data_IF_222684787670
#
_entry.id   IF_222684787670
#
_cell.length_a   1.000
_cell.length_b   1.000
_cell.length_c   1.000
_cell.angle_alpha   90.00
_cell.angle_beta   90.00
_cell.angle_gamma   90.00
#
_symmetry.space_group_name_H-M   'P 1'
#
loop_
_entity.id
_entity.type
_entity.pdbx_description
1 polymer ?
#
# COMPACT_ATOMS: atom_id res chain seq x y z
N UNK A 1 19.71 89.80 74.28
CA UNK A 1 20.72 89.02 73.19
C UNK A 1 20.38 87.93 72.62
N UNK A 2 21.07 88.04 70.93
CA UNK A 2 20.67 87.24 69.89
C UNK A 2 19.63 85.94 70.08
N UNK A 3 18.64 86.31 68.76
CA UNK A 3 18.90 86.24 67.64
C UNK A 3 18.97 85.40 66.87
N UNK A 4 18.08 84.77 66.49
CA UNK A 4 18.08 84.03 65.23
C UNK A 4 17.34 82.89 64.38
N UNK A 5 16.73 83.10 63.47
CA UNK A 5 16.00 82.68 62.24
C UNK A 5 15.11 81.60 61.65
N UNK A 6 14.12 81.66 61.12
CA UNK A 6 12.92 80.93 60.94
C UNK A 6 14.12 79.90 59.39
N UNK A 7 13.83 78.61 59.58
CA UNK A 7 13.77 78.10 58.44
C UNK A 7 12.91 77.10 57.90
N UNK A 8 11.58 77.34 57.00
CA UNK A 8 10.72 76.75 56.61
C UNK A 8 11.80 75.62 55.35
N UNK A 9 11.34 74.85 55.75
CA UNK A 9 11.63 73.62 54.73
C UNK A 9 10.52 72.60 54.40
N UNK A 10 10.13 72.91 52.46
CA UNK A 10 9.22 72.50 52.58
C UNK A 10 9.97 70.98 51.80
N UNK A 11 9.22 69.85 52.60
CA UNK A 11 9.74 68.74 52.22
C UNK A 11 8.73 67.96 51.30
N UNK A 12 8.47 68.33 49.78
CA UNK A 12 7.66 67.25 48.53
C UNK A 12 7.22 66.11 48.82
N UNK A 13 6.31 66.15 49.01
CA UNK A 13 5.72 64.34 48.58
C UNK A 13 6.30 64.10 47.26
N UNK A 14 7.17 63.47 47.10
CA UNK A 14 7.14 62.50 45.90
C UNK A 14 6.41 61.67 46.21
N UNK A 15 5.62 61.18 45.40
CA UNK A 15 4.99 60.14 44.76
C UNK A 15 5.81 59.04 44.13
N UNK A 16 6.21 57.69 44.70
CA UNK A 16 7.31 57.03 43.51
C UNK A 16 6.10 56.70 42.14
N UNK A 17 5.92 57.65 40.95
CA UNK A 17 5.53 57.09 39.96
C UNK A 17 6.47 55.91 39.69
N UNK A 18 5.60 54.55 39.59
CA UNK A 18 6.08 53.15 39.77
C UNK A 18 5.98 53.30 37.86
N UNK A 19 7.08 53.13 37.33
CA UNK A 19 7.09 52.77 35.72
C UNK A 19 6.61 51.63 35.42
N UNK A 20 5.94 51.80 34.50
CA UNK A 20 5.03 50.40 33.74
C UNK A 20 6.01 49.92 33.29
N UNK A 21 6.65 48.70 33.45
CA UNK A 21 7.66 47.74 32.24
C UNK A 21 6.89 47.32 31.03
N UNK A 22 7.08 47.90 29.98
CA UNK A 22 6.72 47.66 28.93
C UNK A 22 6.42 45.91 28.69
N UNK A 23 5.36 44.91 28.24
CA UNK A 23 5.27 43.70 27.78
C UNK A 23 5.15 43.65 26.64
N UNK A 24 5.99 42.74 26.03
CA UNK A 24 5.58 42.28 24.62
C UNK A 24 5.33 41.15 24.59
N UNK A 25 4.36 40.82 23.71
CA UNK A 25 4.35 39.24 23.37
C UNK A 25 4.82 38.60 22.61
N UNK A 26 5.47 37.57 22.27
CA UNK A 26 5.89 36.42 21.62
C UNK A 26 5.35 35.79 21.03
N UNK A 27 4.38 35.92 19.79
CA UNK A 27 3.25 34.10 19.53
C UNK A 27 4.39 33.69 18.76
N UNK A 28 4.49 32.43 18.84
CA UNK A 28 4.36 31.22 18.19
C UNK A 28 3.55 30.31 18.03
N UNK A 29 3.79 30.44 16.42
CA UNK A 29 2.65 29.65 15.36
C UNK A 29 3.40 28.51 14.83
N UNK A 30 2.29 27.47 14.01
CA UNK A 30 3.12 26.31 13.18
C UNK A 30 2.18 25.59 13.16
N UNK A 31 2.17 24.90 11.74
CA UNK A 31 1.16 23.40 11.34
C UNK A 31 2.14 22.13 11.02
N UNK A 32 1.66 21.66 11.39
CA UNK A 32 2.50 20.23 10.99
C UNK A 32 1.46 19.46 10.27
N UNK A 33 2.03 18.97 8.62
CA UNK A 33 1.72 19.08 7.91
C UNK A 33 2.20 17.18 7.41
N UNK A 34 1.42 15.99 8.25
CA UNK A 34 2.08 14.78 7.65
C UNK A 34 1.81 14.15 6.26
N UNK A 35 3.01 13.56 6.08
CA UNK A 35 3.25 12.75 4.28
C UNK A 35 2.29 11.96 4.28
N UNK A 36 1.19 12.78 3.12
CA UNK A 36 0.64 11.64 2.52
C UNK A 36 1.11 11.22 1.25
N UNK A 37 0.54 9.52 1.19
CA UNK A 37 0.50 8.45 -0.18
C UNK A 37 -0.89 8.01 -0.59
N UNK A 38 -0.90 8.09 -1.68
CA UNK A 38 -2.15 7.84 -2.34
C UNK A 38 -1.80 6.52 -3.31
N UNK A 39 -2.11 5.22 -2.72
CA UNK A 39 -2.22 4.20 -3.97
C UNK A 39 -2.91 4.26 -4.96
N UNK A 40 -2.65 3.81 -6.22
CA UNK A 40 -3.67 4.03 -7.16
C UNK A 40 -2.92 2.83 -8.14
N UNK A 41 -3.87 2.38 -9.15
CA UNK A 41 -3.43 1.27 -10.51
C UNK A 41 -3.27 2.45 -11.57
N UNK A 42 -2.43 2.27 -12.22
CA UNK A 42 -2.10 2.63 -13.81
C UNK A 42 -3.08 1.88 -14.47
N UNK A 43 -3.90 2.63 -15.28
CA UNK A 43 -5.07 2.19 -16.59
C UNK A 43 -6.33 1.88 -15.50
N UNK A 44 -6.70 2.45 -14.63
CA UNK A 44 -7.63 2.36 -14.06
C UNK A 44 -7.57 0.58 -12.41
N UNK A 45 -8.63 0.43 -11.98
CA UNK A 45 -8.32 -0.72 -11.06
C UNK A 45 -9.48 -1.79 -11.61
N UNK A 46 -9.48 -2.38 -12.66
CA UNK A 46 -10.45 -3.33 -13.74
C UNK A 46 -9.70 -3.87 -14.78
N UNK A 47 -9.30 -5.33 -14.08
CA UNK A 47 -8.91 -5.61 -15.62
C UNK A 47 -9.79 -6.71 -16.29
N UNK A 48 -10.08 -6.30 -17.58
CA UNK A 48 -11.33 -7.00 -18.24
C UNK A 48 -10.91 -8.12 -19.63
N UNK A 49 -10.93 -9.13 -19.21
CA UNK A 49 -10.90 -10.84 -19.49
C UNK A 49 -11.08 -10.65 -20.48
N UNK A 50 -12.43 -10.14 -21.19
CA UNK A 50 -13.19 -10.31 -22.06
C UNK A 50 -13.87 -11.39 -22.21
N UNK A 51 -14.94 -11.74 -23.29
CA UNK A 51 -15.72 -12.53 -23.69
C UNK A 51 -14.70 -13.91 -23.71
N UNK A 52 -14.56 -15.22 -22.69
CA UNK A 52 -13.68 -16.43 -23.11
C UNK A 52 -14.19 -17.47 -23.65
N UNK A 53 -14.51 -17.59 -24.55
CA UNK A 53 -15.01 -19.33 -25.45
C UNK A 53 -14.89 -20.18 -24.80
N UNK A 54 -15.66 -21.04 -24.42
CA UNK A 54 -15.77 -22.35 -23.76
C UNK A 54 -15.27 -23.15 -24.55
N UNK A 55 -15.05 -23.45 -25.95
CA UNK A 55 -14.46 -23.97 -26.82
C UNK A 55 -12.85 -24.15 -26.35
N UNK A 56 -12.07 -23.10 -26.10
CA UNK A 56 -10.78 -23.13 -25.73
C UNK A 56 -10.54 -23.13 -24.35
N UNK A 57 -11.16 -23.79 -23.20
CA UNK A 57 -11.10 -24.18 -22.11
C UNK A 57 -11.22 -25.73 -22.23
N UNK A 58 -10.14 -26.23 -22.05
CA UNK A 58 -9.63 -27.64 -21.62
C UNK A 58 -10.96 -28.56 -20.67
N UNK A 59 -11.11 -29.48 -21.42
CA UNK A 59 -12.29 -29.97 -20.79
C UNK A 59 -11.87 -31.27 -19.24
N UNK A 60 -10.61 -31.45 -19.23
CA UNK A 60 -9.95 -32.52 -18.05
C UNK A 60 -9.38 -31.75 -17.54
N UNK A 61 -8.47 -30.68 -17.71
CA UNK A 61 -7.52 -29.76 -17.01
C UNK A 61 -7.58 -28.39 -16.82
N UNK A 62 -6.95 -27.57 -15.82
CA UNK A 62 -7.05 -26.14 -16.02
C UNK A 62 -6.40 -25.13 -17.20
N UNK A 63 -7.22 -24.66 -17.53
CA UNK A 63 -6.81 -23.78 -18.64
C UNK A 63 -5.90 -22.22 -18.34
N UNK A 64 -4.77 -21.88 -18.66
CA UNK A 64 -4.24 -20.61 -18.55
C UNK A 64 -4.64 -19.38 -19.21
N UNK A 65 -5.00 -18.69 -19.22
CA UNK A 65 -5.94 -17.36 -20.11
C UNK A 65 -4.46 -16.20 -20.12
N UNK A 66 -4.83 -15.53 -21.22
CA UNK A 66 -3.40 -14.61 -21.45
C UNK A 66 -3.39 -13.78 -20.30
N UNK A 67 -2.02 -13.23 -20.34
CA UNK A 67 -1.70 -12.76 -19.35
C UNK A 67 -2.25 -10.82 -19.38
N UNK A 68 -2.58 -10.33 -18.42
CA UNK A 68 -2.87 -9.05 -17.88
C UNK A 68 -1.57 -8.10 -17.20
N UNK A 69 -0.72 -7.08 -17.48
CA UNK A 69 -0.06 -6.26 -17.18
C UNK A 69 -0.81 -5.33 -16.12
N UNK A 70 -0.49 -5.03 -14.88
CA UNK A 70 -1.28 -4.23 -13.77
C UNK A 70 0.18 -3.80 -12.93
N UNK A 71 -0.16 -2.12 -12.96
CA UNK A 71 0.86 -1.80 -11.97
C UNK A 71 0.53 -0.49 -10.96
N UNK A 72 0.76 -0.98 -9.79
CA UNK A 72 0.38 -0.08 -8.33
C UNK A 72 1.35 1.25 -8.48
N UNK A 73 1.12 2.17 -8.64
CA UNK A 73 1.77 3.52 -8.11
C UNK A 73 1.15 4.34 -6.74
N UNK A 74 2.09 4.15 -6.44
CA UNK A 74 2.02 5.28 -5.06
C UNK A 74 2.54 5.92 -4.79
N UNK A 75 1.98 7.61 -4.92
CA UNK A 75 2.47 8.84 -4.70
C UNK A 75 2.31 9.75 -3.59
N UNK A 76 3.35 10.10 -3.22
CA UNK A 76 3.85 10.47 -1.66
C UNK A 76 3.80 12.24 -2.12
N UNK A 77 3.31 13.14 -1.04
CA UNK A 77 3.56 14.32 -1.14
C UNK A 77 5.09 15.17 -0.41
N UNK A 78 5.84 14.07 0.36
CA UNK A 78 6.71 13.92 0.43
C UNK A 78 7.63 12.83 0.50
N UNK A 79 9.20 12.51 0.48
CA UNK A 79 9.91 11.48 0.07
C UNK A 79 9.48 10.15 1.59
N UNK A 80 8.73 8.83 1.49
CA UNK A 80 8.93 8.28 2.94
C UNK A 80 8.38 6.23 2.36
N UNK A 81 9.11 5.95 3.26
CA UNK A 81 8.86 4.56 2.57
C UNK A 81 7.44 4.14 3.08
N UNK A 82 6.91 2.78 2.15
CA UNK A 82 6.02 2.26 2.17
C UNK A 82 5.95 0.77 2.18
N UNK A 83 5.11 0.11 3.18
CA UNK A 83 4.94 -1.50 2.79
C UNK A 83 4.01 -1.57 2.14
N UNK A 84 3.27 -3.00 1.47
CA UNK A 84 2.21 -3.45 1.08
C UNK A 84 1.62 -5.06 1.41
N UNK A 85 0.47 -4.61 1.69
CA UNK A 85 -0.04 -6.37 2.09
C UNK A 85 -1.36 -6.54 0.83
N UNK A 86 -0.95 -7.73 0.09
CA UNK A 86 -2.33 -7.58 -0.53
C UNK A 86 -3.51 -9.00 0.27
N UNK A 87 -4.93 -8.61 0.08
CA UNK A 87 -6.03 -9.45 0.48
C UNK A 87 -7.02 -9.58 -0.57
N UNK A 88 -6.71 -11.07 -0.34
CA UNK A 88 -8.50 -11.17 -1.38
C UNK A 88 -9.26 -11.12 -0.72
N UNK A 89 -10.36 -10.67 -1.56
CA UNK A 89 -11.93 -10.31 -1.24
C UNK A 89 -12.51 -11.69 -1.38
N UNK A 90 -12.18 -12.19 -2.31
CA UNK A 90 -12.91 -13.28 -2.75
C UNK A 90 -12.36 -14.89 -2.77
N UNK A 91 -11.56 -14.72 -1.68
CA UNK A 91 -10.67 -16.00 -1.22
C UNK A 91 -11.30 -17.52 -0.81
N UNK A 92 -12.68 -17.76 -0.61
CA UNK A 92 -13.31 -19.16 -0.66
C UNK A 92 -13.92 -19.19 -1.86
N UNK A 93 -13.96 -18.42 -2.97
CA UNK A 93 -14.18 -19.22 -4.46
C UNK A 93 -12.87 -19.20 -5.00
N UNK A 94 -11.81 -18.89 -4.55
CA UNK A 94 -10.90 -20.21 -5.29
C UNK A 94 -10.54 -21.61 -5.38
N UNK A 95 -11.10 -21.89 -6.58
CA UNK A 95 -10.71 -23.44 -6.86
C UNK A 95 -8.88 -24.54 -6.60
N UNK A 96 -9.16 -25.09 -5.71
CA UNK A 96 -7.93 -25.63 -4.90
C UNK A 96 -7.01 -26.34 -6.25
N UNK A 97 -5.57 -26.01 -5.86
CA UNK A 97 -5.05 -27.16 -6.93
C UNK A 97 -4.45 -26.59 -8.06
N UNK A 98 -4.91 -25.23 -8.26
CA UNK A 98 -4.51 -24.94 -9.81
C UNK A 98 -3.24 -24.29 -9.32
N UNK A 99 -2.97 -24.15 -10.58
CA UNK A 99 -1.04 -23.87 -10.64
C UNK A 99 -0.90 -22.33 -11.67
N UNK A 100 0.48 -22.10 -11.92
CA UNK A 100 0.99 -20.95 -13.16
C UNK A 100 1.82 -21.98 -14.00
N UNK A 101 1.61 -21.31 -14.58
CA UNK A 101 2.89 -22.10 -16.01
C UNK A 101 4.36 -22.64 -15.33
N UNK A 102 4.19 -21.98 -14.10
CA UNK A 102 5.73 -22.61 -13.67
C UNK A 102 5.66 -23.83 -12.84
N UNK A 103 4.24 -24.17 -12.51
CA UNK A 103 3.80 -25.56 -11.83
C UNK A 103 3.35 -24.72 -10.09
N UNK A 104 3.68 -23.83 -10.15
CA UNK A 104 3.65 -23.04 -8.84
C UNK A 104 2.27 -23.76 -8.32
N UNK A 105 1.70 -24.23 -7.48
CA UNK A 105 0.29 -24.65 -6.73
C UNK A 105 0.32 -23.82 -5.27
N UNK A 106 0.97 -23.39 -4.68
CA UNK A 106 1.08 -22.90 -2.97
C UNK A 106 -0.63 -22.24 -3.16
N UNK A 107 -1.55 -22.37 -2.12
CA UNK A 107 -3.02 -21.95 -2.47
C UNK A 107 -2.51 -20.56 -2.00
N UNK A 108 -1.49 -19.89 -0.88
CA UNK A 108 -1.33 -18.86 -0.46
C UNK A 108 -0.92 -17.57 -1.61
N UNK A 109 -0.78 -18.03 -3.08
CA UNK A 109 -0.21 -17.28 -4.02
C UNK A 109 -1.19 -17.10 -4.91
N UNK A 110 -2.66 -17.56 -4.95
CA UNK A 110 -3.58 -17.72 -5.41
C UNK A 110 -4.95 -16.80 -5.52
N UNK A 111 -5.31 -16.08 -5.96
CA UNK A 111 -6.77 -15.67 -5.73
C UNK A 111 -8.00 -15.64 -6.55
N UNK A 112 -9.15 -15.74 -5.89
CA UNK A 112 -10.28 -16.26 -6.00
C UNK A 112 -10.44 -15.13 -7.35
N UNK A 113 -11.29 -16.35 -8.13
CA UNK A 113 -12.23 -15.55 -9.29
C UNK A 113 -13.68 -15.62 -9.39
N UNK A 114 -14.49 -16.31 -8.40
CA UNK A 114 -15.81 -16.23 -8.17
C UNK A 114 -15.83 -17.59 -8.50
N UNK A 115 -17.34 -18.02 -8.36
CA UNK A 115 -18.00 -19.04 -8.30
C UNK A 115 -19.60 -19.32 -8.43
N UNK A 116 -19.98 -20.07 -8.85
CA UNK A 116 -21.49 -20.34 -9.68
C UNK A 116 -22.23 -21.67 -8.99
N UNK A 117 -23.20 -21.71 -8.30
CA UNK A 117 -23.94 -22.90 -7.61
C UNK A 117 -23.52 -23.33 -6.73
N UNK A 118 -22.19 -22.93 -6.06
CA UNK A 118 -21.41 -23.19 -5.12
C UNK A 118 -19.73 -24.02 -5.83
N UNK A 119 -19.83 -24.20 -7.35
CA UNK A 119 -18.58 -24.78 -8.08
C UNK A 119 -17.37 -23.16 -8.18
N UNK A 120 -16.44 -23.19 -7.77
CA UNK A 120 -15.36 -22.58 -7.75
C UNK A 120 -15.32 -22.71 -9.27
N UNK A 121 -14.62 -21.71 -10.38
CA UNK A 121 -14.47 -21.33 -11.21
C UNK A 121 -12.77 -21.53 -12.05
N UNK A 122 -12.65 -20.90 -10.71
CA UNK A 122 -10.62 -21.15 -11.08
C UNK A 122 -10.00 -19.79 -10.00
N UNK A 123 -9.38 -19.31 -10.50
CA UNK A 123 -8.24 -18.25 -9.55
C UNK A 123 -7.51 -17.47 -10.65
N UNK A 124 -6.63 -16.25 -9.98
CA UNK A 124 -5.71 -15.91 -10.62
C UNK A 124 -4.37 -15.86 -9.60
N UNK A 125 -3.36 -15.69 -10.47
CA UNK A 125 -1.95 -15.07 -9.74
C UNK A 125 -1.69 -13.99 -9.96
N UNK A 126 -0.79 -13.09 -9.37
CA UNK A 126 0.16 -11.98 -9.17
C UNK A 126 1.69 -12.36 -9.70
N UNK A 127 2.48 -12.16 -10.64
CA UNK A 127 3.66 -11.87 -10.74
C UNK A 127 4.04 -10.93 -10.56
N UNK A 128 5.21 -10.86 -9.72
CA UNK A 128 5.72 -9.50 -9.75
C UNK A 128 6.61 -9.15 -10.73
N UNK A 129 6.74 -7.88 -10.93
CA UNK A 129 7.79 -7.53 -12.09
C UNK A 129 8.88 -7.23 -11.19
N UNK A 130 9.72 -5.86 -12.03
CA UNK A 130 10.58 -4.94 -10.95
C UNK A 130 10.11 -4.03 -9.96
N UNK A 131 10.20 -3.46 -9.09
CA UNK A 131 9.48 -2.67 -8.12
C UNK A 131 10.55 -1.53 -8.74
N UNK A 132 9.88 -0.30 -8.50
CA UNK A 132 10.97 1.01 -8.81
C UNK A 132 10.39 2.40 -7.72
N UNK A 133 11.31 3.30 -7.10
CA UNK A 133 10.93 4.35 -7.32
C UNK A 133 11.85 5.10 -8.20
N UNK A 134 10.84 6.47 -8.18
CA UNK A 134 11.28 7.55 -8.67
C UNK A 134 12.03 7.16 -10.30
N UNK A 135 11.17 5.66 -10.94
CA UNK A 135 11.72 5.21 -12.68
C UNK A 135 12.91 4.60 -12.35
N UNK A 136 13.78 4.63 -10.94
CA UNK A 136 14.88 3.49 -10.88
C UNK A 136 14.74 2.28 -9.98
N UNK A 137 14.69 0.74 -10.44
CA UNK A 137 14.54 0.06 -9.96
C UNK A 137 15.28 -0.59 -8.99
N UNK A 138 14.35 -1.10 -8.15
CA UNK A 138 14.68 -2.07 -6.71
C UNK A 138 14.49 -3.38 -6.64
N UNK A 139 15.20 -3.79 -5.44
CA UNK A 139 14.94 -5.00 -5.19
C UNK A 139 13.64 -5.30 -4.53
N UNK A 140 12.73 -6.14 -4.53
CA UNK A 140 11.71 -6.90 -3.54
C UNK A 140 11.78 -7.12 -2.55
N UNK A 141 11.51 -6.65 -1.44
CA UNK A 141 11.48 -7.20 -0.55
C UNK A 141 10.52 -8.03 0.12
N UNK A 142 10.24 -8.70 0.82
CA UNK A 142 9.17 -9.24 1.68
C UNK A 142 9.42 -9.36 3.27
N UNK A 143 8.32 -9.57 4.36
CA UNK A 143 8.59 -9.93 5.60
C UNK A 143 7.03 -10.31 6.29
N UNK A 144 7.19 -10.53 7.37
CA UNK A 144 5.60 -10.77 8.08
C UNK A 144 5.86 -10.42 9.38
N UNK A 145 4.60 -9.77 9.71
CA UNK A 145 4.80 -9.46 11.35
C UNK A 145 5.08 -10.38 12.39
N UNK A 146 4.94 -11.86 11.92
CA UNK A 146 6.00 -13.04 12.60
C UNK A 146 7.21 -12.59 12.84
N UNK A 147 7.63 -12.48 11.36
CA UNK A 147 9.43 -12.26 11.03
C UNK A 147 9.50 -11.20 10.41
N UNK A 148 9.97 -10.15 11.26
CA UNK A 148 10.23 -8.79 10.52
C UNK A 148 11.15 -8.14 10.22
N UNK A 149 12.30 -9.28 9.56
CA UNK A 149 13.39 -8.95 9.12
C UNK A 149 13.32 -8.66 7.27
N UNK A 150 13.40 -7.96 6.70
CA UNK A 150 12.99 -8.04 5.40
C UNK A 150 14.43 -9.16 4.60
N UNK A 151 13.82 -9.90 3.84
CA UNK A 151 14.28 -10.97 2.99
C UNK A 151 13.68 -10.27 1.52
N UNK A 152 14.53 -11.86 0.64
CA UNK A 152 14.01 -11.65 -0.86
C UNK A 152 12.70 -12.66 -0.96
N UNK A 153 11.42 -12.10 -1.53
CA UNK A 153 10.49 -13.44 -1.62
C UNK A 153 11.27 -14.92 -2.41
N UNK A 154 10.67 -16.10 -1.83
CA UNK A 154 10.84 -17.46 -2.56
C UNK A 154 10.24 -17.50 -3.36
N UNK A 155 9.28 -16.89 -3.95
CA UNK A 155 8.17 -17.23 -5.19
C UNK A 155 8.34 -16.00 -5.90
N UNK A 156 8.35 -15.72 -7.32
CA UNK A 156 7.78 -15.04 -8.45
C UNK A 156 6.51 -14.47 -8.10
N UNK A 157 5.61 -14.69 -7.29
CA UNK A 157 4.25 -14.94 -6.96
C UNK A 157 3.98 -13.77 -6.08
N UNK A 158 3.26 -13.09 -6.10
CA UNK A 158 2.46 -12.51 -4.94
C UNK A 158 1.70 -12.98 -3.99
N UNK A 159 2.12 -13.20 -2.95
CA UNK A 159 1.28 -14.22 -1.99
C UNK A 159 0.15 -13.14 -1.19
N UNK A 160 -1.02 -13.60 -0.65
CA UNK A 160 -1.98 -13.14 0.03
C UNK A 160 -1.34 -12.74 1.19
N UNK A 161 -2.18 -12.02 2.21
CA UNK A 161 -1.49 -11.51 3.72
C UNK A 161 -1.66 -13.20 4.27
N UNK A 162 -0.66 -13.04 5.39
CA UNK A 162 -0.20 -12.08 5.83
C UNK A 162 1.19 -11.63 5.29
N UNK A 163 1.41 -11.72 4.34
CA UNK A 163 3.22 -11.24 3.44
C UNK A 163 2.80 -9.83 3.64
N UNK A 164 4.15 -9.07 3.35
CA UNK A 164 3.86 -7.08 3.71
C UNK A 164 5.24 -7.34 2.32
N UNK A 165 5.16 -6.79 1.56
CA UNK A 165 6.12 -6.17 0.34
C UNK A 165 6.52 -4.84 0.37
N UNK A 166 7.70 -4.83 0.04
CA UNK A 166 8.02 -3.24 -0.03
C UNK A 166 9.51 -3.82 -1.13
N UNK A 167 10.50 -2.53 -1.39
CA UNK A 167 11.27 -2.07 -2.13
C UNK A 167 12.07 -1.34 -1.98
N UNK A 168 13.62 -1.73 -2.13
CA UNK A 168 15.16 -0.64 -1.80
C UNK A 168 15.77 -1.21 -2.69
N UNK A 169 17.54 -0.32 -2.47
CA UNK A 169 18.58 -0.63 -2.82
C UNK A 169 18.70 -2.30 -2.50
N UNK A 170 18.71 -3.03 -1.52
CA UNK A 170 19.07 -4.34 -1.03
C UNK A 170 18.71 -4.66 0.00
N UNK A 171 18.75 -6.01 0.75
CA UNK A 171 17.90 -6.09 1.73
C UNK A 171 18.37 -5.73 3.39
N UNK A 172 19.91 -5.14 3.08
CA UNK A 172 20.24 -4.74 4.39
C UNK A 172 19.80 -3.12 4.24
N UNK A 173 19.80 -2.34 3.39
CA UNK A 173 19.70 -1.34 3.84
C UNK A 173 17.81 -1.26 3.80
N UNK A 174 16.84 -2.25 3.20
CA UNK A 174 15.88 -2.10 3.15
C UNK A 174 14.89 -1.29 2.53
N UNK A 175 13.10 -0.61 2.91
CA UNK A 175 12.54 -0.12 2.22
C UNK A 175 13.25 1.33 1.74
N UNK A 176 12.91 1.72 0.36
CA UNK A 176 13.74 3.20 -0.26
C UNK A 176 12.38 4.28 0.10
N UNK A 177 12.86 5.36 0.81
CA UNK A 177 12.10 6.82 0.84
C UNK A 177 11.79 6.98 -0.64
N UNK A 178 10.73 7.44 -0.75
CA UNK A 178 10.49 8.08 -2.26
C UNK A 178 8.80 8.27 -2.13
N UNK A 179 8.98 9.83 -2.97
CA UNK A 179 7.86 10.38 -3.40
C UNK A 179 6.58 9.71 -4.71
N UNK A 180 7.66 8.60 -5.44
CA UNK A 180 6.87 7.87 -6.51
C UNK A 180 7.06 6.23 -6.63
N UNK A 181 6.88 5.62 -6.20
CA UNK A 181 6.64 3.97 -5.88
C UNK A 181 5.61 3.67 -7.40
N UNK A 182 6.43 2.40 -7.77
CA UNK A 182 5.88 1.39 -8.57
C UNK A 182 6.11 0.37 -8.65
N UNK A 183 5.12 -0.44 -8.88
CA UNK A 183 5.21 -1.88 -8.48
C UNK A 183 4.32 -2.91 -9.58
N UNK A 184 4.65 -3.03 -10.74
CA UNK A 184 4.49 -3.57 -11.90
C UNK A 184 4.47 -5.10 -11.49
N UNK A 185 3.24 -6.24 -11.90
CA UNK A 185 3.11 -7.29 -12.19
C UNK A 185 2.40 -7.62 -13.03
N UNK A 186 2.00 -8.57 -13.60
CA UNK A 186 1.40 -9.17 -14.22
C UNK A 186 0.04 -9.98 -13.41
N UNK A 187 -1.01 -10.31 -14.07
CA UNK A 187 -2.25 -11.11 -13.63
C UNK A 187 -2.29 -12.03 -14.34
N UNK A 188 -2.31 -13.38 -13.59
CA UNK A 188 -2.55 -14.80 -14.29
C UNK A 188 -3.67 -15.29 -14.40
N UNK A 189 -4.79 -15.24 -14.97
CA UNK A 189 -5.83 -15.60 -14.70
C UNK A 189 -5.42 -17.23 -15.00
N UNK A 190 -6.91 -18.02 -14.13
CA UNK A 190 -6.59 -19.81 -14.33
C UNK A 190 -8.15 -20.05 -14.15
N UNK A 191 -8.60 -20.89 -15.49
CA UNK A 191 -9.87 -21.34 -15.09
C UNK A 191 -10.08 -23.02 -15.06
N UNK A 192 -9.99 -23.77 -14.13
CA UNK A 192 -10.78 -24.96 -13.71
C UNK A 192 -10.87 -26.13 -15.00
N UNK A 193 -11.06 -26.77 -15.15
CA UNK A 193 -11.18 -27.87 -16.34
C UNK A 193 -12.97 -27.75 -16.34
N UNK A 194 -13.08 -27.29 -17.84
CA UNK A 194 -14.81 -27.17 -18.07
C UNK A 194 -15.80 -28.23 -18.31
N UNK A 195 -15.03 -29.37 -17.85
CA UNK A 195 -16.23 -30.33 -17.67
C UNK A 195 -16.76 -30.47 -15.71
N UNK A 196 -16.38 -29.52 -15.15
CA UNK A 196 -16.37 -29.56 -13.86
C UNK A 196 -17.35 -28.02 -13.76
N UNK A 197 -17.26 -27.02 -14.77
CA UNK A 197 -17.48 -26.05 -14.93
C UNK A 197 -19.58 -26.05 -15.05
N UNK A 198 -19.97 -25.49 -14.79
CA UNK A 198 -22.09 -25.61 -15.10
C UNK A 198 -22.07 -24.54 -16.62
N UNK A 199 -21.46 -25.02 -17.51
CA UNK A 199 -21.22 -24.24 -18.84
C UNK A 199 -22.54 -24.73 -19.71
N UNK A 200 -23.76 -24.06 -18.56
CA UNK A 200 -25.37 -23.67 -19.37
C UNK A 200 -25.25 -22.79 -19.94
N UNK A 201 -24.69 -21.90 -19.49
CA UNK A 201 -25.01 -19.88 -19.42
C UNK A 201 -24.20 -19.08 -20.21
N UNK A 202 -23.87 -17.86 -19.72
CA UNK A 202 -22.53 -16.94 -18.99
C UNK A 202 -21.99 -16.98 -17.50
N UNK A 203 -20.72 -17.37 -17.51
CA UNK A 203 -20.01 -17.40 -15.88
C UNK A 203 -19.37 -16.36 -15.79
N UNK A 204 -20.17 -15.48 -15.20
CA UNK A 204 -19.34 -14.23 -14.65
C UNK A 204 -17.85 -14.52 -14.02
N UNK A 205 -16.98 -13.67 -14.08
CA UNK A 205 -15.82 -13.77 -13.70
C UNK A 205 -15.85 -12.37 -12.39
N UNK A 206 -15.63 -13.24 -10.98
CA UNK A 206 -15.51 -12.16 -10.22
C UNK A 206 -14.53 -12.25 -9.28
N UNK A 207 -12.97 -11.87 -9.55
CA UNK A 207 -11.89 -11.69 -8.91
C UNK A 207 -11.51 -10.08 -8.17
N UNK A 208 -11.08 -9.97 -6.85
CA UNK A 208 -11.12 -9.30 -6.36
C UNK A 208 -9.87 -9.00 -4.97
N UNK A 209 -8.72 -8.42 -5.38
CA UNK A 209 -8.04 -8.16 -4.36
C UNK A 209 -7.66 -6.68 -3.89
N UNK A 210 -7.57 -6.32 -2.53
CA UNK A 210 -7.24 -4.76 -1.83
C UNK A 210 -5.67 -4.88 -1.48
N UNK A 211 -5.07 -4.26 -1.69
CA UNK A 211 -3.53 -3.45 -1.37
C UNK A 211 -3.58 -3.00 -0.12
N UNK A 212 -3.43 -3.35 0.84
CA UNK A 212 -3.28 -2.21 2.14
C UNK A 212 -1.91 -1.25 1.96
N UNK A 213 -1.87 -0.39 2.10
CA UNK A 213 -0.29 0.60 2.26
C UNK A 213 -0.34 0.88 3.66
N UNK A 214 0.80 0.91 3.92
CA UNK A 214 1.47 0.92 5.50
C UNK A 214 2.93 1.84 5.41
N UNK A 215 2.62 2.85 6.42
CA UNK A 215 3.63 3.67 6.31
C UNK A 215 5.06 3.05 7.24
N UNK A 216 6.22 3.54 7.03
CA UNK A 216 7.46 2.59 8.02
C UNK A 216 8.48 3.42 8.68
#
# INVERSE_FOLDING_TARGET
MRNKSLIAVFASVLLPSVAMAESVDLNVIGTIIPTSCIPAFAGGSTVDLRKISSGVLNKAKQTLLPVHDVSLHINCDAPAPVEVSVRDNRGSTKLPGIHDDTGQNDPALFFGIGEINGTRIGGFALRHGIPEVDNSPQTLLTRTLANPAWQLPSSSLVSNAPALYSWGPDVASGPAASRHHGFPMSLLPVIGPSNALPISDEIPLDGSVTFDMFYL
#
